data_IF_908568350249
#
_entry.id   IF_908568350249
#
_cell.length_a   1.000
_cell.length_b   1.000
_cell.length_c   1.000
_cell.angle_alpha   90.00
_cell.angle_beta   90.00
_cell.angle_gamma   90.00
#
_symmetry.space_group_name_H-M   'P 1'
#
loop_
_entity.id
_entity.type
_entity.pdbx_description
1 polymer ?
#
# COMPACT_ATOMS: atom_id res chain seq x y z
N UNK A 1 -2.34 5.20 -7.46
CA UNK A 1 -2.14 5.03 -6.60
C UNK A 1 -0.42 4.79 -6.00
N UNK A 2 -0.40 3.53 -6.14
CA UNK A 2 1.56 2.82 -5.84
C UNK A 2 1.97 3.82 -7.37
N UNK A 3 1.44 4.18 -7.92
CA UNK A 3 2.59 5.59 -8.89
C UNK A 3 2.64 6.68 -8.33
N UNK A 4 1.54 7.22 -7.39
CA UNK A 4 1.78 8.13 -6.72
C UNK A 4 2.44 8.13 -5.17
N UNK A 5 2.50 7.23 -4.76
CA UNK A 5 3.44 6.68 -3.45
C UNK A 5 4.95 6.87 -4.16
N UNK A 6 5.10 5.91 -5.28
CA UNK A 6 6.76 6.37 -5.51
C UNK A 6 7.25 7.53 -5.85
N UNK A 7 5.84 8.50 -6.31
CA UNK A 7 6.14 9.51 -6.94
C UNK A 7 6.95 10.70 -5.53
N UNK A 8 5.30 10.50 -4.75
CA UNK A 8 5.79 11.41 -3.41
C UNK A 8 6.67 10.82 -2.58
N UNK A 9 7.29 9.40 -2.54
CA UNK A 9 8.01 9.08 -2.08
C UNK A 9 9.86 9.59 -2.44
N UNK A 10 9.84 9.71 -3.63
CA UNK A 10 11.09 10.20 -4.16
C UNK A 10 11.74 11.78 -3.82
N UNK A 11 10.26 12.69 -3.98
CA UNK A 11 9.76 13.89 -3.40
C UNK A 11 10.12 13.97 -2.06
N UNK A 12 10.18 13.43 -1.41
CA UNK A 12 10.39 12.97 0.27
C UNK A 12 11.31 12.70 0.90
N UNK A 13 12.63 11.96 -0.22
CA UNK A 13 13.76 11.61 -0.24
C UNK A 13 14.66 12.60 -0.64
N UNK A 14 14.07 13.15 -1.56
CA UNK A 14 14.77 14.70 -2.29
C UNK A 14 14.91 15.34 -0.88
N UNK A 15 13.84 15.86 -0.64
CA UNK A 15 13.59 17.23 0.69
C UNK A 15 14.21 16.58 2.04
N UNK A 16 14.19 15.55 2.52
CA UNK A 16 14.47 15.00 3.36
C UNK A 16 16.32 15.37 3.36
N UNK A 17 17.00 14.56 2.05
CA UNK A 17 18.65 15.31 1.80
C UNK A 17 19.02 16.51 1.13
N UNK A 18 17.84 17.37 1.47
CA UNK A 18 18.14 18.96 0.84
C UNK A 18 17.83 20.04 2.19
N UNK A 19 16.82 19.70 2.94
CA UNK A 19 15.89 20.41 3.87
C UNK A 19 16.60 20.45 5.47
N UNK A 20 17.15 19.23 5.71
CA UNK A 20 17.63 18.39 6.86
C UNK A 20 19.58 19.07 6.86
N UNK A 21 19.42 19.81 7.95
CA UNK A 21 20.92 20.55 7.87
C UNK A 21 21.53 20.44 9.25
N UNK A 22 22.13 20.53 9.28
CA UNK A 22 23.36 20.77 11.10
C UNK A 22 24.32 19.75 11.30
N UNK A 23 25.20 19.76 12.59
CA UNK A 23 25.71 18.70 12.80
C UNK A 23 25.20 17.43 13.09
N UNK A 24 25.36 16.24 12.80
CA UNK A 24 24.85 14.77 12.90
C UNK A 24 23.64 14.54 11.99
N UNK A 25 23.29 15.48 10.61
CA UNK A 25 22.01 15.74 10.09
C UNK A 25 22.01 14.33 9.26
N UNK A 26 23.34 13.71 8.93
CA UNK A 26 23.33 12.18 8.08
C UNK A 26 22.63 11.18 8.98
N UNK A 27 22.70 11.26 10.05
CA UNK A 27 21.88 10.15 11.59
C UNK A 27 20.77 10.59 11.06
N UNK A 28 19.70 11.71 10.95
CA UNK A 28 18.25 11.85 11.29
C UNK A 28 18.21 11.65 9.25
N UNK A 29 19.06 11.95 8.17
CA UNK A 29 18.61 11.51 7.03
C UNK A 29 18.51 10.16 7.00
N UNK A 30 19.27 9.51 7.35
CA UNK A 30 19.25 7.65 7.59
C UNK A 30 17.76 7.45 7.95
N UNK A 31 17.68 8.22 9.06
CA UNK A 31 16.69 7.74 10.31
C UNK A 31 15.76 7.54 9.58
N UNK A 32 15.06 9.06 8.64
CA UNK A 32 13.95 9.29 8.29
C UNK A 32 13.75 8.55 7.12
N UNK A 33 14.55 8.42 6.27
CA UNK A 33 14.73 6.91 5.02
C UNK A 33 14.18 6.05 5.22
N UNK A 34 15.30 5.07 6.54
CA UNK A 34 14.67 4.03 6.49
C UNK A 34 13.47 4.00 7.29
N UNK A 35 12.95 4.66 8.12
CA UNK A 35 10.95 4.94 8.89
C UNK A 35 10.35 4.55 7.26
N UNK A 36 10.85 5.67 6.54
CA UNK A 36 9.73 5.67 4.78
C UNK A 36 10.04 3.96 4.30
N UNK A 37 11.24 3.14 4.53
CA UNK A 37 10.84 2.52 4.04
C UNK A 37 10.57 1.08 4.36
N UNK A 38 10.62 1.19 6.23
CA UNK A 38 9.18 0.73 6.64
C UNK A 38 7.99 0.41 6.55
N UNK A 39 7.70 1.94 6.41
CA UNK A 39 6.16 2.06 6.31
C UNK A 39 5.87 1.11 4.64
N UNK A 40 6.76 1.58 3.59
CA UNK A 40 6.21 1.03 2.29
C UNK A 40 6.53 -0.11 3.05
N UNK A 41 7.33 -1.32 3.83
CA UNK A 41 6.89 -2.41 3.75
C UNK A 41 6.14 -3.13 4.14
N UNK A 42 5.47 -2.25 5.43
CA UNK A 42 4.52 -2.82 6.26
C UNK A 42 2.99 -2.36 5.23
N UNK A 43 2.84 -1.18 4.52
CA UNK A 43 1.54 -1.07 3.83
C UNK A 43 1.89 -2.28 2.63
N UNK A 44 2.67 -2.58 1.95
CA UNK A 44 2.58 -3.55 1.12
C UNK A 44 2.53 -4.65 1.76
N UNK A 45 2.58 -5.34 3.07
CA UNK A 45 2.30 -6.64 3.19
C UNK A 45 1.34 -6.31 4.00
N UNK A 46 0.51 -4.95 4.66
CA UNK A 46 -0.85 -5.48 4.82
C UNK A 46 -2.16 -5.12 3.41
N UNK A 47 -1.70 -4.75 2.73
CA UNK A 47 -2.48 -5.13 1.39
C UNK A 47 -2.49 -6.38 1.17
N UNK A 48 -1.43 -7.41 1.40
CA UNK A 48 -1.51 -8.67 1.19
C UNK A 48 -1.86 -9.69 1.70
N UNK A 49 -2.14 -9.05 2.69
CA UNK A 49 -2.89 -9.94 3.75
C UNK A 49 -4.50 -10.52 3.21
N UNK A 50 -4.57 -12.01 3.58
CA UNK A 50 -5.87 -12.04 3.27
C UNK A 50 -7.10 -11.47 3.67
N UNK A 51 -8.45 -11.38 2.97
CA UNK A 51 -9.21 -10.98 3.79
C UNK A 51 -10.64 -12.31 3.47
N UNK A 52 -11.05 -12.24 4.72
CA UNK A 52 -12.87 -13.30 4.58
C UNK A 52 -13.48 -13.30 3.27
N UNK A 53 -13.38 -12.33 3.05
CA UNK A 53 -14.44 -12.30 1.38
C UNK A 53 -13.61 -12.82 -0.08
N UNK A 54 -12.33 -12.78 0.54
CA UNK A 54 -11.14 -13.24 -0.54
C UNK A 54 -11.21 -14.72 -0.78
N UNK A 55 -11.64 -15.07 -2.16
CA UNK A 55 -11.76 -16.58 -2.37
C UNK A 55 -10.20 -17.61 -2.50
N UNK A 56 -9.36 -17.33 -0.55
CA UNK A 56 -8.23 -17.82 -0.90
C UNK A 56 -7.74 -19.20 -1.36
N UNK A 57 -8.76 -20.19 -0.98
CA UNK A 57 -8.52 -21.78 -1.77
C UNK A 57 -8.15 -21.44 -3.11
N UNK A 58 -9.15 -20.32 -3.90
CA UNK A 58 -8.74 -20.31 -5.23
C UNK A 58 -7.32 -19.77 -5.77
N UNK A 59 -6.24 -18.88 -4.72
CA UNK A 59 -5.36 -18.05 -5.01
C UNK A 59 -4.08 -19.44 -4.42
N UNK A 60 -4.21 -20.40 -3.79
CA UNK A 60 -3.42 -21.41 -3.30
C UNK A 60 -3.47 -22.37 -4.56
N UNK A 61 -4.39 -22.53 -5.95
CA UNK A 61 -4.46 -23.12 -6.88
C UNK A 61 -3.63 -22.75 -8.13
N UNK A 62 -3.29 -21.52 -7.77
CA UNK A 62 -2.40 -20.88 -8.80
C UNK A 62 -2.94 -20.56 -10.25
N UNK A 63 -4.14 -20.52 -9.82
CA UNK A 63 -5.30 -19.95 -11.21
C UNK A 63 -5.23 -18.23 -10.94
N UNK A 64 -5.12 -17.57 -10.25
CA UNK A 64 -5.21 -15.99 -10.22
C UNK A 64 -3.23 -15.46 -9.77
N UNK A 65 -3.36 -14.93 -10.50
CA UNK A 65 -1.59 -14.18 -10.19
C UNK A 65 -2.05 -12.85 -9.28
N UNK A 66 -1.75 -12.82 -8.49
CA UNK A 66 0.20 -13.62 -7.85
C UNK A 66 -0.43 -14.51 -6.62
N UNK A 67 0.25 -15.40 -7.16
CA UNK A 67 0.73 -16.20 -6.24
C UNK A 67 1.04 -15.88 -4.66
N UNK A 68 0.27 -15.19 -3.72
CA UNK A 68 0.48 -14.83 -2.45
C UNK A 68 0.61 -15.81 -1.37
N UNK A 69 2.20 -16.13 -1.49
CA UNK A 69 3.01 -17.18 -0.89
C UNK A 69 2.96 -17.55 0.09
N UNK A 70 2.36 -18.27 1.09
CA UNK A 70 3.16 -18.79 3.03
C UNK A 70 3.99 -17.60 3.45
N UNK A 71 4.96 -17.70 2.83
CA UNK A 71 5.88 -16.90 3.04
C UNK A 71 6.35 -15.33 3.06
N UNK A 72 5.18 -14.85 2.43
CA UNK A 72 4.42 -13.26 3.09
C UNK A 72 4.88 -13.37 4.45
N UNK A 73 4.11 -14.01 5.08
CA UNK A 73 3.15 -14.23 6.33
C UNK A 73 4.60 -14.21 7.74
N UNK A 74 5.69 -14.92 7.11
CA UNK A 74 6.68 -15.10 8.34
C UNK A 74 7.65 -13.75 8.94
N UNK A 75 7.94 -12.93 7.65
CA UNK A 75 9.65 -12.49 8.18
C UNK A 75 8.94 -10.58 7.99
N UNK A 76 7.95 -10.72 8.47
CA UNK A 76 7.21 -9.05 8.52
C UNK A 76 8.48 -8.03 9.37
N UNK A 77 8.24 -8.85 10.44
CA UNK A 77 9.10 -8.38 11.97
C UNK A 77 10.68 -8.19 10.82
N UNK A 78 11.21 -9.57 10.33
CA UNK A 78 12.84 -9.80 10.55
C UNK A 78 13.01 -8.38 9.10
N UNK A 79 12.10 -8.12 8.25
CA UNK A 79 12.14 -6.93 7.37
C UNK A 79 12.22 -5.76 7.96
N UNK A 80 11.12 -5.34 8.46
CA UNK A 80 11.05 -4.17 9.32
C UNK A 80 12.18 -3.86 10.15
N UNK A 81 12.49 -5.01 11.02
CA UNK A 81 14.33 -4.84 11.70
C UNK A 81 15.28 -4.38 11.29
N UNK A 82 15.49 -4.39 10.11
CA UNK A 82 16.11 -4.31 8.88
C UNK A 82 16.18 -2.56 9.19
N UNK A 83 15.10 -1.41 9.28
CA UNK A 83 15.40 -0.52 9.25
C UNK A 83 14.67 0.36 10.37
N UNK A 84 13.90 -0.26 11.44
CA UNK A 84 13.73 0.34 13.01
C UNK A 84 14.33 -0.30 13.49
N UNK A 85 14.42 0.04 14.33
CA UNK A 85 14.98 -0.53 15.89
C UNK A 85 13.72 -1.21 16.33
N UNK A 86 14.26 -2.29 17.77
CA UNK A 86 13.30 -3.51 18.24
C UNK A 86 12.74 -2.99 19.24
N UNK A 87 12.72 -1.75 19.65
CA UNK A 87 12.10 -0.52 20.42
C UNK A 87 11.02 0.03 19.91
N UNK A 88 11.18 0.60 18.85
CA UNK A 88 10.36 1.55 18.32
C UNK A 88 9.33 0.24 16.90
N UNK A 89 9.50 -0.94 16.77
CA UNK A 89 8.51 -2.18 16.35
C UNK A 89 7.85 -2.70 17.29
N UNK A 90 8.74 -2.99 18.33
CA UNK A 90 7.36 -2.85 19.37
C UNK A 90 6.26 -2.29 19.80
N UNK A 91 6.44 -0.91 19.47
CA UNK A 91 5.52 0.13 19.68
C UNK A 91 4.36 0.19 18.69
N UNK A 92 4.49 -0.45 17.63
CA UNK A 92 3.57 -1.16 16.40
C UNK A 92 2.78 -2.24 16.51
N UNK A 93 3.82 -3.40 17.22
CA UNK A 93 3.47 -4.56 16.96
C UNK A 93 2.11 -4.90 17.95
N UNK A 94 1.07 -5.30 17.63
CA UNK A 94 -0.26 -5.45 17.70
C UNK A 94 -1.59 -4.20 17.37
N UNK A 95 -0.86 -3.07 16.87
CA UNK A 95 -1.81 -1.78 15.98
C UNK A 95 -2.52 -2.16 14.80
N UNK A 96 -3.73 -2.26 14.67
CA UNK A 96 -4.59 -2.67 13.82
C UNK A 96 -3.96 -1.71 12.78
N UNK A 97 -3.45 -0.88 12.60
CA UNK A 97 -2.77 -0.34 11.41
C UNK A 97 -1.59 0.18 11.43
N UNK A 98 -0.46 -0.95 11.42
CA UNK A 98 0.87 -0.48 11.34
C UNK A 98 1.33 0.51 10.38
N UNK A 99 1.10 0.59 9.13
CA UNK A 99 1.57 1.37 8.50
C UNK A 99 0.95 3.02 8.31
N UNK A 100 -0.20 3.15 9.45
CA UNK A 100 -0.54 4.36 9.47
C UNK A 100 0.73 4.93 10.66
N UNK A 101 0.48 4.13 11.81
CA UNK A 101 1.29 4.18 13.04
C UNK A 101 2.38 4.88 12.90
N UNK A 102 3.55 4.16 11.40
CA UNK A 102 4.68 3.96 11.37
C UNK A 102 4.91 5.44 10.87
N UNK A 103 3.90 5.94 10.18
CA UNK A 103 3.52 7.07 9.16
C UNK A 103 3.36 8.72 10.50
N UNK A 104 2.75 8.37 11.67
CA UNK A 104 2.22 9.16 12.35
C UNK A 104 4.12 9.36 13.16
N UNK A 105 4.63 8.56 13.77
CA UNK A 105 6.07 8.70 14.01
C UNK A 105 6.65 9.71 13.49
N UNK A 106 6.88 9.09 11.64
CA UNK A 106 7.09 10.64 10.98
C UNK A 106 6.95 11.52 10.91
N UNK A 107 6.10 11.83 10.95
CA UNK A 107 5.55 13.33 11.63
C UNK A 107 5.24 13.85 12.24
N UNK A 108 5.22 13.01 13.65
CA UNK A 108 6.26 13.55 15.07
C UNK A 108 7.41 13.63 14.87
N UNK A 109 8.54 13.15 14.05
CA UNK A 109 9.34 13.07 14.30
C UNK A 109 10.38 14.37 13.36
N UNK A 110 9.43 14.95 12.56
CA UNK A 110 9.73 15.81 11.39
C UNK A 110 9.35 17.03 12.21
N UNK A 111 8.25 17.21 13.19
CA UNK A 111 8.26 18.43 14.26
C UNK A 111 9.42 18.27 15.28
N UNK A 112 9.91 17.40 15.30
CA UNK A 112 10.77 17.51 16.78
C UNK A 112 12.21 17.93 16.30
N UNK A 113 12.64 17.59 15.22
CA UNK A 113 13.64 17.45 14.18
C UNK A 113 13.64 19.52 13.85
N UNK A 114 11.93 19.82 13.60
CA UNK A 114 12.08 21.43 13.51
C UNK A 114 12.32 21.86 14.78
N UNK A 115 11.52 20.92 15.72
CA UNK A 115 11.62 22.13 17.10
C UNK A 115 12.92 22.62 17.86
N UNK A 116 14.11 21.38 17.10
CA UNK A 116 15.50 21.41 17.46
C UNK A 116 16.42 22.07 16.42
N UNK A 117 15.63 22.92 14.95
CA UNK A 117 16.39 23.78 14.36
C UNK A 117 17.03 23.14 13.17
N UNK A 118 16.77 21.98 12.83
CA UNK A 118 17.31 21.64 11.65
C UNK A 118 16.78 21.91 10.23
N UNK A 119 15.33 22.33 10.29
CA UNK A 119 14.74 23.23 9.26
C UNK A 119 13.66 24.18 10.15
N UNK A 120 13.65 25.07 8.84
CA UNK A 120 13.02 26.04 9.10
C UNK A 120 11.21 25.54 9.21
N UNK A 121 10.16 26.83 9.43
CA UNK A 121 8.93 26.79 9.11
C UNK A 121 8.48 26.56 7.82
N UNK A 122 9.19 26.38 6.63
CA UNK A 122 8.30 26.42 5.57
C UNK A 122 8.93 24.99 4.72
N UNK A 123 10.28 24.69 5.36
CA UNK A 123 10.48 23.56 4.68
C UNK A 123 9.55 22.44 5.77
N UNK A 124 9.29 22.52 6.65
CA UNK A 124 7.79 21.93 7.80
C UNK A 124 6.93 21.55 7.21
N UNK A 125 6.35 22.94 6.42
CA UNK A 125 4.94 22.81 5.75
C UNK A 125 5.49 21.88 4.10
N UNK A 126 6.32 22.04 3.73
CA UNK A 126 6.29 21.04 2.77
C UNK A 126 6.32 19.12 2.82
N UNK A 127 7.31 19.15 4.04
CA UNK A 127 7.44 17.43 4.55
C UNK A 127 5.71 17.19 4.97
N UNK A 128 5.16 18.33 5.49
CA UNK A 128 3.84 18.04 5.81
C UNK A 128 2.82 17.82 5.02
N UNK A 129 2.86 18.21 3.70
CA UNK A 129 1.93 18.34 2.54
C UNK A 129 2.40 16.76 2.23
N UNK A 130 3.92 16.24 2.04
CA UNK A 130 3.59 14.93 1.43
C UNK A 130 3.72 14.11 2.37
N UNK A 131 3.72 14.04 3.78
CA UNK A 131 2.34 13.25 4.82
C UNK A 131 1.59 12.91 4.69
N UNK A 132 1.10 14.42 4.26
CA UNK A 132 -0.53 14.47 4.14
C UNK A 132 -1.20 13.50 2.19
N UNK A 133 -0.11 13.46 1.81
CA UNK A 133 -0.37 12.48 0.36
C UNK A 133 -0.02 11.00 0.73
N UNK A 134 1.19 11.16 1.51
CA UNK A 134 0.97 9.66 2.02
C UNK A 134 0.02 8.79 3.02
N UNK A 135 -0.49 9.39 3.92
CA UNK A 135 -1.85 9.34 4.45
C UNK A 135 -3.01 9.12 3.00
N UNK A 136 -3.24 10.35 2.25
CA UNK A 136 -4.49 10.10 1.48
C UNK A 136 -3.96 8.94 0.56
N UNK A 137 -2.84 8.21 0.04
CA UNK A 137 -2.42 7.33 -0.94
C UNK A 137 -2.88 5.72 0.08
N UNK A 138 -2.43 5.80 1.00
CA UNK A 138 -2.57 4.61 2.08
C UNK A 138 -3.91 4.69 2.27
N UNK A 139 -5.03 5.65 2.27
CA UNK A 139 -6.32 5.63 2.73
C UNK A 139 -7.18 4.65 1.48
N UNK A 140 -7.09 5.53 0.10
CA UNK A 140 -7.08 5.01 -1.13
C UNK A 140 -6.98 3.49 -1.50
N UNK A 141 -5.57 3.23 -0.76
CA UNK A 141 -5.30 2.12 -1.27
C UNK A 141 -5.94 0.87 0.11
N UNK A 142 -6.21 1.00 1.03
CA UNK A 142 -7.35 0.43 1.75
C UNK A 142 -8.61 0.08 1.78
N UNK A 143 -9.02 1.34 0.53
CA UNK A 143 -10.46 1.43 0.35
C UNK A 143 -10.80 0.28 -1.13
N UNK A 144 -9.76 0.12 -2.23
CA UNK A 144 -9.35 -0.74 -2.90
C UNK A 144 -9.48 -2.40 -2.29
N UNK A 145 -8.81 -2.28 -0.93
CA UNK A 145 -8.41 -3.81 -0.33
C UNK A 145 -9.72 -3.63 0.20
N UNK A 146 -10.51 -3.06 1.09
CA UNK A 146 -11.52 -3.55 1.85
C UNK A 146 -12.90 -3.12 1.19
N UNK A 147 -13.13 -2.64 0.04
CA UNK A 147 -14.66 -2.26 -0.50
C UNK A 147 -14.75 -3.13 -1.78
N UNK A 148 -14.59 -3.82 -2.08
CA UNK A 148 -14.86 -4.64 -3.40
C UNK A 148 -15.90 -4.69 -4.03
N UNK A 149 -15.54 -4.86 -5.69
CA UNK A 149 -17.18 -4.47 -6.00
C UNK A 149 -17.55 -5.42 -6.04
N UNK A 150 -18.98 -5.01 -6.17
CA UNK A 150 -20.40 -6.18 -5.43
C UNK A 150 -20.45 -6.89 -6.57
N UNK A 151 -20.42 -8.42 -5.53
CA UNK A 151 -20.00 -9.52 -6.79
C UNK A 151 -21.71 -9.70 -7.50
N UNK A 152 -22.59 -8.84 -6.97
CA UNK A 152 -23.88 -9.75 -8.02
C UNK A 152 -23.60 -9.02 -9.40
N UNK A 153 -23.23 -7.84 -9.89
CA UNK A 153 -22.68 -7.43 -10.97
C UNK A 153 -21.68 -8.44 -12.23
N UNK A 154 -20.52 -9.26 -11.08
CA UNK A 154 -19.95 -9.67 -11.93
C UNK A 154 -20.54 -11.35 -12.23
N UNK A 155 -21.79 -11.65 -11.28
CA UNK A 155 -22.56 -12.79 -12.08
C UNK A 155 -23.47 -12.42 -12.72
N UNK A 156 -24.26 -11.30 -12.49
CA UNK A 156 -24.93 -10.93 -13.59
C UNK A 156 -24.46 -10.91 -15.19
N UNK A 157 -22.95 -10.38 -14.99
CA UNK A 157 -22.67 -10.61 -16.39
C UNK A 157 -22.05 -11.84 -16.91
N UNK A 158 -21.94 -12.79 -16.09
CA UNK A 158 -21.64 -13.90 -16.27
C UNK A 158 -22.89 -14.78 -16.73
N UNK A 159 -24.01 -14.82 -16.07
CA UNK A 159 -25.30 -15.36 -16.56
C UNK A 159 -25.54 -14.83 -17.90
N UNK A 160 -25.86 -13.65 -18.28
CA UNK A 160 -25.86 -12.88 -19.38
C UNK A 160 -24.78 -13.46 -20.62
N UNK A 161 -24.06 -13.97 -20.20
CA UNK A 161 -22.90 -14.21 -21.49
C UNK A 161 -23.05 -15.74 -21.54
N UNK A 162 -23.30 -16.50 -20.27
CA UNK A 162 -24.04 -17.80 -20.71
C UNK A 162 -25.08 -18.07 -21.74
N UNK A 163 -26.19 -17.23 -21.12
CA UNK A 163 -27.32 -16.89 -22.29
C UNK A 163 -27.20 -16.72 -23.33
N UNK A 164 -26.14 -15.62 -23.55
CA UNK A 164 -25.94 -14.89 -25.38
C UNK A 164 -25.55 -16.46 -25.93
N UNK A 165 -24.28 -16.71 -25.53
CA UNK A 165 -23.72 -17.64 -26.14
C UNK A 165 -24.46 -19.27 -26.43
N UNK A 166 -25.09 -19.51 -25.70
CA UNK A 166 -25.99 -20.93 -25.36
C UNK A 166 -27.23 -20.22 -26.62
N UNK A 167 -27.95 -19.13 -26.75
CA UNK A 167 -28.85 -18.81 -27.73
C UNK A 167 -28.07 -18.21 -29.17
N UNK A 168 -26.96 -17.98 -29.18
CA UNK A 168 -26.40 -17.54 -30.15
C UNK A 168 -26.33 -18.50 -31.55
N UNK A 169 -26.12 -20.01 -31.23
CA UNK A 169 -26.29 -21.07 -32.41
C UNK A 169 -27.57 -21.02 -33.07
N UNK A 170 -28.75 -20.96 -32.38
CA UNK A 170 -30.20 -21.31 -32.05
C UNK A 170 -30.73 -19.69 -33.46
N UNK A 171 -30.12 -18.53 -32.89
CA UNK A 171 -30.15 -17.38 -33.60
C UNK A 171 -29.69 -17.39 -35.45
N UNK A 172 -28.76 -18.31 -35.30
CA UNK A 172 -27.59 -18.35 -36.31
C UNK A 172 -28.75 -19.23 -37.56
N UNK A 173 -29.16 -20.43 -36.87
CA UNK A 173 -29.83 -21.73 -37.96
C UNK A 173 -29.92 -21.24 -38.98
N UNK A 174 -30.90 -19.94 -39.17
CA UNK A 174 -31.70 -19.90 -40.40
C UNK A 174 -30.64 -19.53 -41.35
N UNK A 175 -29.37 -18.85 -41.34
CA UNK A 175 -28.14 -18.39 -41.81
C UNK A 175 -27.53 -19.80 -42.22
N UNK A 176 -27.59 -20.83 -41.63
CA UNK A 176 -26.70 -22.00 -42.15
C UNK A 176 -27.47 -23.13 -42.57
N UNK A 177 -29.32 -22.88 -42.80
CA UNK A 177 -30.01 -23.16 -43.70
C UNK A 177 -29.86 -23.02 -44.63
N UNK A 178 -30.20 -21.99 -45.18
CA UNK A 178 -29.84 -21.07 -46.76
C UNK A 178 -28.74 -21.44 -47.30
N UNK A 179 -27.44 -22.11 -46.92
CA UNK A 179 -26.22 -22.07 -46.90
C UNK A 179 -26.04 -23.69 -48.03
#
# INVERSE_FOLDING_TARGET
>A
IWGGIVNSSRSFGAAVCSFIQGENSDGYKKELIYRHVAWLTALRFQLRLEREWEHVENRIKGKYSPNVNERYFHNLEDEIKNFLSEEEFDLYKGKTNMAAQILHKQATRLQELKDQGFFDDFRHMEFHKLITEFFADQGRSERIKNFPFPRQYASVAVWMTMIFSVLTPFGLLNIFHDL
#
